data_IF_320000307519
#
_entry.id   IF_320000307519
#
_cell.length_a   1.000
_cell.length_b   1.000
_cell.length_c   1.000
_cell.angle_alpha   90.00
_cell.angle_beta   90.00
_cell.angle_gamma   90.00
#
_symmetry.space_group_name_H-M   'P 1'
#
loop_
_entity.id
_entity.type
_entity.pdbx_description
1 polymer ?
#
# COMPACT_ATOMS: atom_id res chain seq x y z
N UNK A 1 -18.06 10.18 2.58
CA UNK A 1 -17.83 9.32 3.65
C UNK A 1 -16.97 9.41 4.70
N UNK A 2 -17.74 9.25 6.30
CA UNK A 2 -16.97 9.25 7.28
C UNK A 2 -15.83 8.37 7.24
N UNK A 3 -14.73 8.26 7.87
CA UNK A 3 -14.19 7.20 7.91
C UNK A 3 -12.86 7.26 9.05
N UNK A 4 -12.91 6.32 9.99
CA UNK A 4 -11.84 6.60 10.69
C UNK A 4 -10.39 5.99 10.29
N UNK A 5 -9.08 6.13 11.09
CA UNK A 5 -7.70 5.78 10.38
C UNK A 5 -7.33 5.09 11.93
N UNK A 6 -6.43 4.04 11.64
CA UNK A 6 -6.34 3.38 12.88
C UNK A 6 -4.97 2.99 12.66
N UNK A 7 -3.75 2.84 13.28
CA UNK A 7 -2.35 2.24 13.25
C UNK A 7 -2.62 0.55 13.05
N UNK A 8 -1.98 -0.15 12.45
CA UNK A 8 -2.00 -1.41 11.88
C UNK A 8 -1.57 -2.55 13.48
N UNK A 9 -1.80 -3.55 14.17
CA UNK A 9 -1.11 -4.19 14.30
C UNK A 9 -0.40 -5.45 14.33
N UNK A 10 -0.43 -6.53 14.91
CA UNK A 10 0.52 -7.81 13.77
C UNK A 10 -0.90 -8.60 14.22
N UNK A 11 -2.34 -8.29 14.63
CA UNK A 11 -3.21 -9.18 14.76
C UNK A 11 -3.82 -8.68 13.25
N UNK A 12 -3.73 -8.12 12.94
CA UNK A 12 -4.11 -7.36 11.47
C UNK A 12 -3.57 -7.94 10.24
N UNK A 13 -3.08 -8.80 10.26
CA UNK A 13 -2.19 -9.64 9.10
C UNK A 13 -3.37 -10.00 8.35
N UNK A 14 -4.65 -10.51 8.57
CA UNK A 14 -5.28 -11.04 7.64
C UNK A 14 -6.28 -10.15 6.77
N UNK A 15 -6.08 -8.68 7.57
CA UNK A 15 -6.49 -7.36 6.78
C UNK A 15 -5.51 -7.21 5.48
N UNK A 16 -4.33 -7.66 6.30
CA UNK A 16 -3.49 -7.02 4.68
C UNK A 16 -3.25 -7.95 3.62
N UNK A 17 -4.13 -9.63 4.23
CA UNK A 17 -4.01 -10.65 2.84
C UNK A 17 -5.07 -9.81 1.92
N UNK A 18 -5.83 -9.41 2.51
CA UNK A 18 -7.21 -8.49 2.14
C UNK A 18 -6.91 -7.64 0.59
N UNK A 19 -6.49 -6.64 1.78
CA UNK A 19 -5.48 -5.50 0.72
C UNK A 19 -4.93 -5.17 0.04
N UNK A 20 -3.63 -6.78 0.05
CA UNK A 20 -2.60 -6.86 -0.97
C UNK A 20 -3.71 -7.12 -2.24
N UNK A 21 -4.77 -8.17 -1.68
CA UNK A 21 -5.63 -8.81 -3.12
C UNK A 21 -5.71 -7.76 -3.88
N UNK A 22 -6.53 -6.54 -3.09
CA UNK A 22 -7.02 -5.08 -4.16
C UNK A 22 -5.97 -4.65 -4.33
N UNK A 23 -4.83 -4.01 -4.24
CA UNK A 23 -4.04 -3.76 -4.61
C UNK A 23 -3.59 -4.12 -6.24
N UNK A 24 -3.56 -5.17 -6.19
CA UNK A 24 -3.12 -5.93 -6.88
C UNK A 24 -4.54 -5.56 -8.21
N UNK A 25 -5.54 -6.12 -7.77
CA UNK A 25 -6.50 -6.48 -8.76
C UNK A 25 -7.33 -4.93 -8.97
N UNK A 26 -6.41 -3.69 -9.65
CA UNK A 26 -6.79 -2.26 -9.90
C UNK A 26 -7.44 -2.51 -11.09
N UNK A 27 -7.29 -3.91 -11.72
CA UNK A 27 -7.84 -4.12 -13.39
C UNK A 27 -9.30 -3.59 -13.48
N UNK A 28 -9.58 -3.11 -14.62
CA UNK A 28 -11.25 -3.47 -14.55
C UNK A 28 -11.96 -4.83 -14.66
N UNK A 29 -13.65 -4.60 -14.82
CA UNK A 29 -14.04 -6.31 -14.16
C UNK A 29 -14.07 -7.47 -14.93
N UNK A 30 -13.08 -7.34 -15.89
CA UNK A 30 -12.77 -8.49 -16.75
C UNK A 30 -11.28 -9.30 -16.56
N UNK A 31 -11.05 -8.81 -15.40
CA UNK A 31 -9.66 -9.78 -14.94
C UNK A 31 -9.53 -9.59 -14.03
N UNK A 32 -10.61 -10.73 -13.71
CA UNK A 32 -10.51 -11.18 -11.89
C UNK A 32 -9.32 -12.05 -11.91
N UNK A 33 -8.36 -11.49 -10.99
CA UNK A 33 -7.10 -12.33 -10.46
C UNK A 33 -7.75 -12.93 -9.40
N UNK A 34 -7.38 -14.72 -9.13
CA UNK A 34 -7.34 -15.61 -8.51
C UNK A 34 -6.90 -15.07 -6.73
N UNK A 35 -7.51 -15.58 -5.91
CA UNK A 35 -6.99 -14.85 -4.47
C UNK A 35 -5.50 -15.58 -4.22
N UNK A 36 -5.09 -16.69 -4.82
CA UNK A 36 -4.32 -17.41 -4.91
C UNK A 36 -2.64 -16.43 -5.51
N UNK A 37 -3.51 -15.29 -6.24
CA UNK A 37 -1.69 -14.52 -6.94
C UNK A 37 -1.30 -14.20 -5.60
N UNK A 38 -1.85 -13.61 -4.65
CA UNK A 38 -0.98 -13.13 -3.18
C UNK A 38 0.09 -14.06 -2.67
N UNK A 39 -0.03 -15.22 -3.03
CA UNK A 39 0.78 -16.29 -2.06
C UNK A 39 1.65 -16.32 -2.96
N UNK A 40 2.09 -15.70 -4.02
CA UNK A 40 3.37 -16.00 -5.22
C UNK A 40 4.24 -14.81 -4.24
N UNK A 41 5.77 -15.64 -3.79
CA UNK A 41 6.51 -14.97 -3.29
C UNK A 41 6.81 -13.67 -3.36
N UNK A 42 7.00 -13.05 -4.67
CA UNK A 42 7.21 -11.46 -5.15
C UNK A 42 6.14 -10.77 -4.43
N UNK A 43 5.17 -11.03 -4.38
CA UNK A 43 3.71 -10.55 -4.04
C UNK A 43 3.81 -10.79 -2.17
N UNK A 44 3.95 -11.77 -1.63
CA UNK A 44 3.63 -12.33 -0.18
C UNK A 44 4.39 -11.71 0.54
N UNK A 45 5.50 -11.36 -0.24
CA UNK A 45 6.91 -10.77 1.03
C UNK A 45 6.41 -9.35 1.41
N UNK A 46 4.77 -8.79 0.69
CA UNK A 46 4.44 -7.65 1.62
C UNK A 46 3.79 -8.00 2.63
N UNK A 47 3.64 -8.80 3.26
CA UNK A 47 2.77 -8.93 4.51
C UNK A 47 2.80 -10.03 5.06
N UNK A 48 3.84 -11.08 4.23
CA UNK A 48 4.14 -12.36 5.32
C UNK A 48 4.80 -12.17 6.27
N UNK A 49 4.40 -12.72 7.37
CA UNK A 49 4.81 -12.45 9.29
C UNK A 49 5.10 -10.69 9.50
N UNK A 50 3.70 -10.25 8.79
CA UNK A 50 3.43 -9.25 9.42
C UNK A 50 3.63 -8.71 11.24
N UNK A 51 4.27 -7.56 11.07
CA UNK A 51 4.42 -7.24 13.12
C UNK A 51 6.21 -7.25 13.32
N UNK A 52 6.84 -7.54 11.99
CA UNK A 52 8.18 -7.55 12.53
C UNK A 52 8.74 -6.69 12.66
N UNK A 53 9.65 -6.17 13.06
CA UNK A 53 10.38 -4.50 13.44
C UNK A 53 10.91 -4.16 12.36
N UNK A 54 10.00 -2.54 12.17
CA UNK A 54 10.44 -1.84 11.15
C UNK A 54 9.16 -1.99 10.80
N UNK A 55 8.21 -2.54 10.82
CA UNK A 55 6.89 -3.41 9.68
C UNK A 55 6.07 -1.80 10.17
N UNK A 56 5.45 -0.51 9.72
CA UNK A 56 4.46 0.60 9.81
C UNK A 56 3.51 0.53 9.00
N UNK A 57 2.35 0.75 9.05
CA UNK A 57 0.99 1.20 8.66
C UNK A 57 -0.60 1.69 8.93
N UNK A 58 -0.94 2.17 8.26
CA UNK A 58 -2.85 2.01 8.71
C UNK A 58 -3.91 1.52 8.19
N UNK A 59 -4.43 1.32 8.84
CA UNK A 59 -5.97 1.48 8.19
C UNK A 59 -7.45 1.87 8.37
N UNK A 60 -7.91 2.01 7.45
CA UNK A 60 -9.25 2.91 7.15
C UNK A 60 -10.49 2.06 7.31
N UNK A 61 -11.49 2.42 8.05
CA UNK A 61 -13.11 1.52 8.29
C UNK A 61 -14.01 3.07 8.34
N UNK A 62 -14.97 2.10 7.87
CA UNK A 62 -15.96 3.15 7.86
C UNK A 62 -16.51 3.11 9.21
N UNK A 63 -17.30 5.01 9.84
CA UNK A 63 -17.21 5.19 11.05
C UNK A 63 -18.48 4.51 11.65
N UNK A 64 -19.60 4.20 10.39
CA UNK A 64 -20.83 3.99 10.68
C UNK A 64 -20.80 2.36 11.12
N UNK A 65 -20.10 1.48 10.25
CA UNK A 65 -20.59 0.24 10.22
C UNK A 65 -18.99 -0.83 9.96
N UNK A 66 -17.84 0.19 10.34
CA UNK A 66 -16.44 -0.82 10.60
C UNK A 66 -15.93 -1.26 9.38
N UNK A 67 -16.48 -0.99 8.47
CA UNK A 67 -16.38 -1.73 6.61
C UNK A 67 -15.20 -1.68 7.01
N UNK A 68 -14.48 -2.42 6.03
CA UNK A 68 -12.75 -2.30 5.82
C UNK A 68 -12.56 -0.90 4.69
N UNK A 69 -12.25 0.05 4.30
CA UNK A 69 -12.06 0.69 3.42
C UNK A 69 -10.74 0.55 2.62
N UNK A 70 -9.68 0.62 3.13
CA UNK A 70 -8.63 0.49 2.88
C UNK A 70 -6.93 0.30 3.96
N UNK A 71 -5.80 0.57 3.08
CA UNK A 71 -5.00 0.38 4.25
C UNK A 71 -3.34 0.62 3.43
N UNK A 72 -2.56 1.26 4.10
CA UNK A 72 -1.57 1.77 3.45
C UNK A 72 -0.33 1.21 4.71
N UNK A 73 0.61 0.69 4.11
CA UNK A 73 2.10 -0.26 4.92
C UNK A 73 3.09 -0.15 4.21
N UNK A 74 4.26 0.06 5.25
CA UNK A 74 5.93 0.06 4.77
C UNK A 74 6.26 -1.50 5.36
N UNK A 75 7.19 -1.92 4.41
CA UNK A 75 7.82 -2.88 4.89
C UNK A 75 9.32 -3.13 4.23
N UNK A 76 10.26 -3.14 5.24
CA UNK A 76 11.84 -3.77 4.60
C UNK A 76 11.64 -4.88 4.35
N UNK A 77 12.40 -5.05 2.89
CA UNK A 77 12.88 -6.20 1.99
C UNK A 77 13.91 -7.26 2.99
N UNK A 78 13.23 -8.40 3.69
CA UNK A 78 14.10 -8.82 4.84
C UNK A 78 15.27 -9.62 4.26
N UNK A 79 16.03 -9.14 3.18
CA UNK A 79 17.34 -9.63 2.61
C UNK A 79 17.83 -8.90 2.69
N UNK A 80 18.03 -7.31 2.93
CA UNK A 80 18.62 -5.86 2.76
C UNK A 80 18.37 -5.00 3.16
N UNK A 81 18.96 -4.44 5.02
CA UNK A 81 18.91 -3.71 5.28
C UNK A 81 19.03 -2.63 5.10
N UNK A 82 19.58 -2.45 4.50
CA UNK A 82 20.12 -1.03 3.43
C UNK A 82 18.60 -0.97 2.17
N UNK A 83 18.16 -1.47 1.75
CA UNK A 83 17.29 -1.49 1.06
C UNK A 83 16.17 -0.13 1.74
N UNK A 84 15.77 0.51 0.45
CA UNK A 84 14.81 1.54 1.30
C UNK A 84 13.19 0.85 1.71
N UNK A 85 12.50 0.62 2.14
CA UNK A 85 10.99 0.54 2.96
C UNK A 85 10.44 0.71 1.71
N UNK A 86 9.52 -0.39 1.27
CA UNK A 86 8.55 -0.43 0.52
C UNK A 86 6.89 -0.01 1.49
N UNK A 87 6.50 0.95 0.47
CA UNK A 87 4.96 1.16 0.23
C UNK A 87 4.44 0.01 -0.02
N UNK A 88 3.09 -0.09 0.40
CA UNK A 88 2.15 -0.87 -0.11
C UNK A 88 0.54 0.02 -0.16
N UNK A 89 -0.20 0.04 -0.72
CA UNK A 89 -1.45 0.96 -0.53
C UNK A 89 -2.46 0.64 -1.17
N UNK A 90 -4.18 -0.10 -0.84
CA UNK A 90 -4.97 -0.37 -1.33
C UNK A 90 -6.20 0.06 -1.25
N UNK A 91 -6.98 0.76 -1.66
CA UNK A 91 -8.25 0.98 -1.41
C UNK A 91 -9.48 0.07 -2.15
N UNK A 92 -10.21 -0.35 -1.04
CA UNK A 92 -10.99 -1.06 -2.01
C UNK A 92 -12.20 -0.47 -3.34
N UNK A 93 -12.07 -0.95 -4.59
CA UNK A 93 -12.70 -0.52 -5.57
C UNK A 93 -13.98 0.36 -5.57
N UNK A 94 -14.75 -0.31 -4.85
CA UNK A 94 -16.19 0.59 -4.50
C UNK A 94 -16.12 1.89 -3.61
N UNK A 95 -14.89 2.27 -2.46
CA UNK A 95 -14.36 3.04 -2.06
C UNK A 95 -13.53 4.03 -2.52
N UNK A 96 -13.05 3.79 -3.86
CA UNK A 96 -12.39 4.71 -4.75
C UNK A 96 -12.85 6.06 -4.83
N UNK A 97 -11.74 7.20 -4.65
CA UNK A 97 -11.96 8.51 -5.17
C UNK A 97 -13.02 9.55 -3.80
N UNK A 98 -12.89 8.52 -2.65
CA UNK A 98 -13.53 9.64 -1.75
C UNK A 98 -12.14 10.11 -1.08
N UNK A 99 -10.74 10.06 -1.31
CA UNK A 99 -9.48 10.71 -0.57
C UNK A 99 -8.96 9.87 0.43
N UNK A 100 -9.54 8.45 0.32
CA UNK A 100 -9.15 7.44 1.64
C UNK A 100 -7.48 7.05 1.27
N UNK A 101 -7.13 6.89 0.10
CA UNK A 101 -5.54 7.03 -0.19
C UNK A 101 -4.96 8.05 0.31
N UNK A 102 -5.41 9.38 -0.14
CA UNK A 102 -4.43 10.23 0.24
C UNK A 102 -4.93 10.64 1.65
N UNK A 103 -5.66 10.26 2.55
CA UNK A 103 -5.65 9.96 4.48
C UNK A 103 -4.84 9.12 4.59
N UNK A 104 -4.68 8.05 4.12
CA UNK A 104 -3.95 6.84 4.44
C UNK A 104 -2.26 7.06 4.33
N UNK A 105 -1.76 8.01 3.18
CA UNK A 105 -0.75 8.29 2.71
C UNK A 105 -0.36 9.10 3.73
N UNK A 106 -1.11 9.99 3.84
CA UNK A 106 -0.68 11.38 4.93
C UNK A 106 -0.62 10.95 6.05
N UNK A 107 -1.19 9.59 6.89
CA UNK A 107 -0.64 9.42 8.43
C UNK A 107 0.66 8.34 8.17
N UNK A 108 0.82 7.77 6.83
CA UNK A 108 2.39 6.92 6.81
C UNK A 108 3.10 7.62 6.86
N UNK A 109 3.14 9.09 6.00
CA UNK A 109 4.49 9.80 5.70
C UNK A 109 4.48 10.69 7.26
N UNK A 110 3.40 10.95 7.54
CA UNK A 110 3.65 11.85 9.22
C UNK A 110 4.49 10.56 9.72
N UNK A 111 4.18 9.32 10.45
CA UNK A 111 4.43 8.28 11.03
C UNK A 111 5.35 7.78 10.91
N UNK A 112 6.58 8.16 9.81
CA UNK A 112 7.30 7.72 9.51
C UNK A 112 8.82 8.70 8.80
N UNK A 113 8.92 9.75 10.01
CA UNK A 113 9.79 11.00 9.41
C UNK A 113 11.10 10.67 9.28
N UNK A 114 11.71 9.46 9.88
CA UNK A 114 13.23 8.95 9.74
C UNK A 114 13.59 8.08 8.50
N UNK A 115 12.39 7.70 7.36
CA UNK A 115 13.34 6.90 6.44
C UNK A 115 13.68 8.17 4.99
N UNK A 116 14.55 7.73 5.33
CA UNK A 116 15.51 9.18 4.33
C UNK A 116 15.05 8.73 2.69
N UNK A 117 14.37 7.17 2.85
CA UNK A 117 13.92 7.15 1.25
C UNK A 117 12.68 5.94 1.13
N UNK A 118 11.42 6.10 0.71
CA UNK A 118 10.47 5.47 0.58
C UNK A 118 10.22 5.31 -0.68
N UNK A 119 9.93 3.62 -0.98
CA UNK A 119 9.81 2.75 -2.73
C UNK A 119 8.76 2.45 -2.92
N UNK A 120 8.46 2.66 -3.83
CA UNK A 120 6.70 2.05 -4.32
C UNK A 120 6.80 1.77 -5.54
N UNK A 121 6.21 0.75 -6.21
CA UNK A 121 6.00 0.01 -7.27
C UNK A 121 4.50 -0.41 -7.48
N UNK A 122 4.46 -0.05 -8.86
CA UNK A 122 2.66 -0.62 -9.39
C UNK A 122 3.49 -0.56 -10.64
N UNK A 123 1.90 -1.27 -11.13
CA UNK A 123 1.75 -1.22 -12.86
C UNK A 123 1.56 0.00 -13.41
N UNK A 124 2.12 -0.17 -14.44
CA UNK A 124 2.39 0.68 -15.49
C UNK A 124 1.13 1.13 -15.75
N UNK A 125 0.54 2.39 -15.96
CA UNK A 125 -0.75 3.43 -16.29
C UNK A 125 -2.21 3.03 -15.19
N UNK A 126 -1.96 3.26 -14.08
CA UNK A 126 -2.29 3.65 -13.19
C UNK A 126 -2.63 4.90 -12.94
N UNK A 127 -4.30 5.46 -12.07
CA UNK A 127 -3.82 7.04 -12.17
C UNK A 127 -3.24 7.09 -11.07
N UNK A 128 -2.63 6.05 -9.97
CA UNK A 128 -2.14 6.17 -8.83
C UNK A 128 -1.08 6.91 -8.83
N UNK A 129 -0.41 7.01 -9.96
CA UNK A 129 0.95 7.88 -10.38
C UNK A 129 0.55 9.25 -9.98
N UNK A 130 -0.42 9.90 -10.43
CA UNK A 130 -0.57 11.55 -9.80
C UNK A 130 -0.81 11.60 -8.34
N UNK A 131 -1.35 10.96 -7.56
CA UNK A 131 -1.15 10.66 -5.97
C UNK A 131 0.04 10.64 -5.18
N UNK A 132 0.99 9.85 -6.30
CA UNK A 132 2.28 9.54 -5.31
C UNK A 132 3.11 10.50 -6.25
N UNK A 133 2.74 11.12 -6.87
CA UNK A 133 3.87 12.75 -7.48
C UNK A 133 3.25 13.48 -6.51
N UNK A 134 2.09 13.89 -5.67
CA UNK A 134 1.63 15.02 -5.27
C UNK A 134 2.43 14.72 -3.28
N UNK A 135 2.61 13.61 -3.26
CA UNK A 135 3.33 13.31 -2.20
C UNK A 135 5.00 13.24 -2.16
N UNK A 136 5.48 13.71 -3.46
CA UNK A 136 7.26 14.17 -3.50
C UNK A 136 7.40 12.87 -4.15
N UNK A 137 6.63 11.59 -4.59
CA UNK A 137 7.92 10.55 -4.79
C UNK A 137 7.99 11.43 -6.40
N UNK A 138 9.00 10.27 -7.03
CA UNK A 138 9.50 10.45 -8.22
C UNK A 138 9.71 9.13 -9.21
N UNK A 139 9.66 9.06 -10.36
CA UNK A 139 9.52 7.85 -11.35
C UNK A 139 11.44 7.85 -11.30
N UNK A 140 11.67 6.58 -10.32
CA UNK A 140 13.38 5.99 -10.90
C UNK A 140 13.40 5.28 -11.67
N UNK A 141 12.24 4.47 -12.18
CA UNK A 141 12.57 3.11 -13.15
C UNK A 141 11.41 3.34 -13.47
N UNK A 142 11.30 2.99 -14.85
CA UNK A 142 9.94 2.49 -15.72
C UNK A 142 10.29 1.67 -16.71
N UNK A 143 9.54 0.99 -16.53
CA UNK A 143 9.28 -0.22 -17.61
C UNK A 143 8.13 -0.47 -17.86
N UNK A 144 7.86 -1.37 -18.94
CA UNK A 144 6.57 -1.78 -19.91
C UNK A 144 5.88 -1.83 -19.01
N UNK A 145 5.84 -3.17 -17.81
CA UNK A 145 5.19 -3.42 -17.17
C UNK A 145 4.89 -2.84 -15.50
N UNK A 146 5.79 -2.28 -15.03
CA UNK A 146 6.08 -1.46 -13.85
C UNK A 146 6.14 -0.04 -13.80
N UNK A 147 6.22 1.06 -12.65
CA UNK A 147 6.78 1.96 -12.34
C UNK A 147 7.67 1.79 -11.09
N UNK A 148 8.73 2.19 -10.95
CA UNK A 148 9.40 2.58 -9.35
C UNK A 148 8.92 4.00 -9.13
N UNK A 149 8.96 4.59 -7.91
CA UNK A 149 8.65 5.88 -7.34
C UNK A 149 9.74 6.00 -6.39
N UNK A 150 10.50 6.70 -6.11
CA UNK A 150 11.35 7.04 -4.66
C UNK A 150 10.82 8.11 -4.29
N UNK A 151 10.34 8.47 -2.82
CA UNK A 151 10.57 9.63 -2.16
C UNK A 151 11.48 9.80 -1.37
N UNK A 152 12.16 11.05 -1.47
CA UNK A 152 12.91 11.25 -0.40
C UNK A 152 12.51 12.24 0.41
N UNK A 153 13.00 12.13 2.04
CA UNK A 153 12.34 13.10 2.79
C UNK A 153 13.69 14.12 3.40
#
# INVERSE_FOLDING_TARGET
MDHEIRALTRQDEPILWEMLYYGLSSAPKDEQLSRDVVRRPEISRYVEGWGRVGDSGFVAHDKKNQALLGAAWLRRPPEKSDAPPELALAVKPEHRRHGIGTALLTQLVRANPDHSTISVRFVAGKPVLRLYERFGFKVVEQRPDAVVMHRAT
#
